data_IF_689230570140
#
_entry.id   IF_689230570140
#
_cell.length_a   1.000
_cell.length_b   1.000
_cell.length_c   1.000
_cell.angle_alpha   90.00
_cell.angle_beta   90.00
_cell.angle_gamma   90.00
#
_symmetry.space_group_name_H-M   'P 1'
#
loop_
_entity.id
_entity.type
_entity.pdbx_description
1 polymer ?
#
# COMPACT_ATOMS: atom_id res chain seq x y z
N UNK A 1 14.30 21.44 48.09
CA UNK A 1 13.61 20.22 49.02
C UNK A 1 12.00 20.12 48.36
N UNK A 2 11.09 19.62 48.05
CA UNK A 2 9.78 19.36 47.55
C UNK A 2 9.24 20.62 47.64
N UNK A 3 7.98 20.81 46.27
CA UNK A 3 6.96 20.19 46.36
C UNK A 3 6.13 20.25 45.07
N UNK A 4 4.99 19.29 44.54
CA UNK A 4 4.42 19.30 43.20
C UNK A 4 3.71 19.51 43.96
N UNK A 5 2.48 20.29 42.70
CA UNK A 5 0.98 20.23 42.78
C UNK A 5 0.57 20.57 41.36
N UNK A 6 0.08 19.41 41.41
CA UNK A 6 -0.68 18.95 39.94
C UNK A 6 -2.17 19.53 40.04
N UNK A 7 -2.92 20.09 39.76
CA UNK A 7 -4.66 20.14 39.68
C UNK A 7 -5.24 19.10 38.49
N UNK A 8 -5.69 18.38 38.07
CA UNK A 8 -6.49 17.52 37.68
C UNK A 8 -8.08 17.63 38.04
N UNK A 9 -8.33 17.87 37.02
CA UNK A 9 -10.16 18.02 37.18
C UNK A 9 -11.04 16.59 36.66
N UNK A 10 -11.62 15.61 37.37
CA UNK A 10 -11.92 14.83 36.42
C UNK A 10 -13.76 15.44 36.57
N UNK A 11 -14.38 15.27 35.66
CA UNK A 11 -16.05 15.63 36.10
C UNK A 11 -16.71 14.34 35.12
N UNK A 12 -17.48 13.25 35.99
CA UNK A 12 -18.44 12.54 35.80
C UNK A 12 -19.51 12.91 36.23
N UNK A 13 -20.46 13.29 34.94
CA UNK A 13 -21.87 12.73 35.87
C UNK A 13 -22.66 11.98 34.94
N UNK A 14 -23.39 11.14 36.15
CA UNK A 14 -24.21 9.79 35.77
C UNK A 14 -25.92 10.43 35.68
N UNK A 15 -26.42 10.25 35.14
CA UNK A 15 -27.58 10.38 34.97
C UNK A 15 -28.40 9.08 34.69
N UNK A 16 -29.14 8.77 35.54
CA UNK A 16 -29.99 7.45 34.88
C UNK A 16 -31.22 7.03 34.45
N UNK A 17 -31.52 5.95 33.77
CA UNK A 17 -32.86 6.11 33.12
C UNK A 17 -34.12 5.71 34.22
N UNK A 18 -35.27 6.38 34.34
CA UNK A 18 -36.25 5.85 34.85
C UNK A 18 -37.53 5.81 33.45
N UNK A 19 -38.24 4.66 33.61
CA UNK A 19 -39.64 4.62 32.40
C UNK A 19 -40.39 4.60 32.91
N UNK A 20 -41.59 5.87 33.17
CA UNK A 20 -42.99 5.12 32.88
C UNK A 20 -43.88 5.98 32.21
N UNK A 21 -44.08 4.97 31.09
CA UNK A 21 -45.45 5.43 30.35
C UNK A 21 -46.74 6.10 30.79
N UNK A 22 -46.99 7.11 30.52
CA UNK A 22 -49.06 7.26 29.83
C UNK A 22 -49.35 8.23 28.72
N UNK A 23 -49.82 8.06 27.94
CA UNK A 23 -50.34 9.07 27.28
C UNK A 23 -52.07 8.66 27.14
N UNK A 24 -53.21 9.41 26.68
CA UNK A 24 -52.95 10.78 26.12
C UNK A 24 -53.68 12.16 26.54
N UNK A 25 -54.03 13.33 25.81
CA UNK A 25 -54.72 13.69 24.70
C UNK A 25 -54.10 15.18 24.52
N UNK A 26 -54.72 15.89 23.84
CA UNK A 26 -55.24 17.55 23.31
C UNK A 26 -54.28 18.47 23.48
N UNK A 27 -54.08 19.20 22.13
CA UNK A 27 -53.56 20.29 21.74
C UNK A 27 -53.44 20.28 20.39
N UNK A 28 -53.93 20.13 19.66
CA UNK A 28 -53.98 20.60 17.89
C UNK A 28 -53.58 22.16 17.36
N UNK A 29 -53.89 23.22 17.99
CA UNK A 29 -54.28 24.51 17.46
C UNK A 29 -52.66 25.11 17.55
N UNK A 30 -51.77 24.55 18.30
CA UNK A 30 -50.55 25.83 18.54
C UNK A 30 -49.52 25.31 17.33
N UNK A 31 -49.99 23.71 16.50
CA UNK A 31 -48.54 23.43 15.27
C UNK A 31 -48.84 24.43 14.01
N UNK A 32 -49.86 24.59 13.74
CA UNK A 32 -50.73 25.98 12.69
C UNK A 32 -49.97 27.11 12.19
N UNK A 33 -49.30 28.11 13.68
CA UNK A 33 -49.01 28.91 13.73
C UNK A 33 -47.42 28.89 13.33
N UNK A 34 -46.72 28.02 14.18
CA UNK A 34 -45.29 27.39 14.20
C UNK A 34 -44.89 26.91 12.95
N UNK A 35 -45.84 26.28 12.02
CA UNK A 35 -45.48 25.71 10.38
C UNK A 35 -45.04 26.74 9.62
N UNK A 36 -46.35 27.94 9.53
CA UNK A 36 -46.09 28.52 8.73
C UNK A 36 -44.98 29.82 8.79
N UNK A 37 -44.51 30.33 10.02
CA UNK A 37 -43.26 31.24 10.27
C UNK A 37 -41.97 30.24 10.25
N UNK A 38 -42.11 29.06 10.16
CA UNK A 38 -41.21 28.09 9.42
C UNK A 38 -40.94 27.96 8.14
N UNK A 39 -42.16 28.21 7.56
CA UNK A 39 -42.37 27.92 5.96
C UNK A 39 -41.52 29.23 5.37
N UNK A 40 -41.54 30.49 6.43
CA UNK A 40 -41.53 31.46 5.34
C UNK A 40 -40.03 32.14 5.65
N UNK A 41 -39.20 31.15 6.79
CA UNK A 41 -37.82 31.42 7.31
C UNK A 41 -37.41 30.89 6.40
N UNK A 42 -37.60 29.10 6.15
CA UNK A 42 -37.00 28.12 5.44
C UNK A 42 -36.97 28.84 3.82
N UNK A 43 -37.98 29.57 3.42
CA UNK A 43 -37.86 30.50 1.74
C UNK A 43 -36.95 31.49 1.77
N UNK A 44 -36.17 32.31 3.18
CA UNK A 44 -35.75 33.21 2.91
C UNK A 44 -34.06 32.77 3.08
N UNK A 45 -33.85 31.63 3.61
CA UNK A 45 -32.51 30.98 3.78
C UNK A 45 -31.89 30.07 2.14
N UNK A 46 -32.12 30.03 1.33
CA UNK A 46 -31.95 30.25 0.53
C UNK A 46 -31.03 31.20 -0.21
N UNK A 47 -29.59 31.17 0.98
CA UNK A 47 -28.12 31.55 0.57
C UNK A 47 -28.07 30.75 -1.02
N UNK A 48 -27.98 31.66 -2.37
CA UNK A 48 -27.71 30.50 -3.22
C UNK A 48 -25.65 30.37 -2.48
N UNK A 49 -25.59 29.10 -2.89
CA UNK A 49 -24.16 29.24 -2.75
C UNK A 49 -23.68 28.96 -3.95
N UNK A 50 -23.07 30.31 -3.94
CA UNK A 50 -22.14 30.20 -4.96
C UNK A 50 -21.18 29.56 -5.19
N UNK A 51 -21.16 28.47 -6.11
CA UNK A 51 -20.48 27.55 -6.19
C UNK A 51 -19.54 28.19 -6.92
N UNK A 52 -18.38 28.35 -6.46
CA UNK A 52 -17.11 29.15 -7.17
C UNK A 52 -16.86 28.40 -8.15
N UNK A 53 -16.46 28.99 -9.70
CA UNK A 53 -16.16 27.93 -10.68
C UNK A 53 -14.55 28.08 -10.15
N UNK A 54 -14.14 26.96 -10.70
CA UNK A 54 -12.62 26.71 -10.87
C UNK A 54 -11.95 26.71 -12.26
N UNK A 55 -11.19 28.11 -12.63
CA UNK A 55 -10.30 28.38 -13.63
C UNK A 55 -8.98 27.56 -14.01
N UNK A 56 -8.53 27.02 -15.42
CA UNK A 56 -7.61 26.55 -15.21
C UNK A 56 -6.43 27.68 -15.13
N UNK A 57 -5.31 27.37 -14.51
CA UNK A 57 -4.07 27.98 -14.57
C UNK A 57 -2.80 28.56 -16.04
N UNK A 58 -3.30 29.53 -15.64
CA UNK A 58 -1.85 29.71 -17.25
C UNK A 58 -0.38 30.57 -16.92
N UNK A 59 0.48 29.37 -17.64
CA UNK A 59 1.57 29.32 -17.44
C UNK A 59 2.33 30.44 -17.06
N UNK A 60 2.14 31.57 -17.56
CA UNK A 60 2.66 32.85 -17.92
C UNK A 60 2.86 33.64 -16.85
N UNK A 61 2.08 33.14 -15.92
CA UNK A 61 1.40 33.81 -14.24
C UNK A 61 2.62 32.97 -13.58
N UNK A 62 3.36 31.82 -13.93
CA UNK A 62 4.32 31.46 -13.14
C UNK A 62 5.45 31.35 -13.36
N UNK A 63 6.83 31.42 -12.35
CA UNK A 63 7.80 31.00 -12.83
C UNK A 63 8.53 30.61 -13.59
N UNK A 64 9.26 30.42 -14.59
CA UNK A 64 9.29 29.44 -15.47
C UNK A 64 10.74 28.75 -14.60
N UNK A 65 10.32 27.12 -14.35
CA UNK A 65 11.18 25.95 -14.14
C UNK A 65 12.36 25.76 -15.01
N UNK A 66 12.94 25.69 -14.49
CA UNK A 66 14.58 25.33 -15.96
C UNK A 66 14.53 23.95 -16.15
N UNK A 67 14.54 23.09 -17.45
CA UNK A 67 14.56 21.89 -18.10
C UNK A 67 15.38 21.04 -17.61
N UNK A 68 16.48 21.18 -16.82
CA UNK A 68 17.46 20.66 -16.09
C UNK A 68 17.32 20.39 -14.59
N UNK A 69 16.20 20.88 -13.99
CA UNK A 69 15.60 20.99 -12.57
C UNK A 69 14.37 19.56 -12.49
N UNK A 70 14.18 19.46 -13.48
CA UNK A 70 13.25 18.22 -13.84
C UNK A 70 14.07 16.68 -13.09
N UNK A 71 13.80 16.52 -11.54
CA UNK A 71 14.20 15.32 -11.30
C UNK A 71 14.01 13.87 -11.99
N UNK A 72 15.09 13.16 -12.09
CA UNK A 72 15.06 11.96 -13.16
C UNK A 72 14.44 10.96 -12.20
N UNK A 73 13.13 10.81 -12.54
CA UNK A 73 12.62 9.76 -11.89
C UNK A 73 13.05 8.34 -11.58
N UNK A 74 13.42 7.68 -10.56
CA UNK A 74 14.38 6.54 -10.80
C UNK A 74 13.43 5.57 -11.28
N UNK A 75 14.20 5.04 -12.14
CA UNK A 75 13.93 4.15 -13.44
C UNK A 75 12.70 2.91 -13.11
N UNK A 76 12.79 2.28 -11.81
CA UNK A 76 11.79 1.64 -11.24
C UNK A 76 10.52 2.08 -10.68
N UNK A 77 9.97 3.15 -10.84
CA UNK A 77 8.82 4.21 -9.97
C UNK A 77 8.09 4.29 -11.27
N UNK A 78 9.17 4.39 -12.90
CA UNK A 78 8.38 4.78 -14.17
C UNK A 78 8.16 3.62 -14.68
N UNK A 79 8.90 2.06 -14.80
CA UNK A 79 9.41 1.10 -15.08
C UNK A 79 7.32 0.14 -14.50
N UNK A 80 7.25 0.37 -13.31
CA UNK A 80 6.11 -0.35 -12.13
C UNK A 80 4.97 0.93 -12.96
N UNK A 81 4.58 2.36 -13.10
CA UNK A 81 3.68 2.73 -13.36
C UNK A 81 3.20 2.72 -14.84
N UNK A 82 4.19 2.44 -15.16
CA UNK A 82 3.96 2.40 -16.65
C UNK A 82 3.08 1.49 -17.15
N UNK A 83 3.06 0.44 -16.69
CA UNK A 83 2.29 -1.54 -16.81
C UNK A 83 1.13 -1.11 -16.07
N UNK A 84 0.38 0.73 -15.68
CA UNK A 84 -0.95 0.86 -15.22
C UNK A 84 -1.45 1.55 -16.30
N UNK A 85 -0.62 2.03 -17.21
CA UNK A 85 -0.99 2.70 -18.46
C UNK A 85 -2.82 2.30 -18.97
N UNK A 86 -3.53 3.49 -18.61
CA UNK A 86 -4.86 3.04 -18.45
C UNK A 86 -5.88 2.33 -18.02
N UNK A 87 -4.71 2.05 -16.92
CA UNK A 87 -5.69 0.24 -15.87
C UNK A 87 -6.34 1.60 -14.59
N UNK A 88 -7.82 1.35 -14.68
CA UNK A 88 -8.11 1.99 -13.75
C UNK A 88 -7.89 1.71 -12.16
N UNK A 89 -7.76 2.61 -11.36
CA UNK A 89 -7.20 2.19 -9.99
C UNK A 89 -7.97 3.59 -8.92
N UNK A 90 -7.97 3.18 -7.87
CA UNK A 90 -8.08 3.84 -6.30
C UNK A 90 -6.71 4.72 -5.80
N UNK A 91 -7.30 5.59 -5.27
CA UNK A 91 -6.11 6.65 -4.80
C UNK A 91 -6.29 6.64 -3.48
N UNK A 92 -5.77 5.95 -2.48
CA UNK A 92 -5.85 5.93 -0.83
C UNK A 92 -5.09 6.83 -0.40
N UNK A 93 -5.24 7.14 0.90
CA UNK A 93 -4.26 8.08 1.60
C UNK A 93 -3.97 6.32 2.57
N UNK A 94 -2.52 6.34 3.11
CA UNK A 94 -2.58 5.40 4.00
C UNK A 94 -2.87 5.52 5.45
N UNK A 95 -3.59 6.64 5.50
CA UNK A 95 -4.33 7.50 7.18
C UNK A 95 -5.11 8.22 7.22
N UNK A 96 -6.21 7.94 7.50
CA UNK A 96 -7.58 8.74 6.69
C UNK A 96 -8.47 9.69 8.00
N UNK A 97 -8.84 10.63 7.93
CA UNK A 97 -10.11 11.46 9.23
C UNK A 97 -11.18 11.05 9.01
N UNK A 98 -11.71 10.61 9.61
CA UNK A 98 -13.37 10.10 9.75
C UNK A 98 -13.73 9.33 8.78
N UNK A 99 -12.41 8.50 8.14
CA UNK A 99 -12.68 7.44 7.17
C UNK A 99 -12.67 8.24 5.63
N UNK A 100 -12.42 9.15 5.77
CA UNK A 100 -12.07 9.66 4.17
C UNK A 100 -10.80 9.78 3.95
N UNK A 101 -10.59 8.54 2.72
CA UNK A 101 -9.57 8.03 2.60
C UNK A 101 -9.08 8.30 0.94
N UNK A 102 -10.22 8.34 0.37
CA UNK A 102 -10.68 8.39 -1.18
C UNK A 102 -10.31 9.13 -2.05
N UNK A 103 -9.89 9.48 -2.96
CA UNK A 103 -10.06 10.36 -3.91
C UNK A 103 -11.21 10.70 -4.75
N UNK A 104 -11.93 11.57 -5.26
CA UNK A 104 -13.42 11.55 -5.32
C UNK A 104 -13.36 12.39 -6.18
N UNK A 105 -13.77 12.01 -7.59
CA UNK A 105 -14.48 13.60 -8.28
C UNK A 105 -15.97 14.01 -8.38
N UNK A 106 -16.49 15.46 -8.10
CA UNK A 106 -17.52 15.64 -8.26
C UNK A 106 -17.81 16.01 -9.41
N UNK A 107 -17.92 15.53 -10.67
CA UNK A 107 -17.80 15.90 -12.10
C UNK A 107 -17.02 16.81 -12.95
N UNK A 108 -17.08 17.56 -14.13
CA UNK A 108 -16.36 17.78 -15.00
C UNK A 108 -15.88 19.60 -14.33
N UNK A 109 -15.21 20.39 -14.27
CA UNK A 109 -14.65 21.54 -13.75
C UNK A 109 -14.86 22.16 -12.01
N UNK A 110 -15.23 20.65 -11.49
CA UNK A 110 -15.49 20.48 -10.18
C UNK A 110 -14.05 20.31 -9.13
N UNK A 111 -13.88 20.66 -7.79
CA UNK A 111 -12.97 20.40 -6.99
C UNK A 111 -13.51 18.97 -6.42
N UNK A 112 -11.45 18.20 -5.69
CA UNK A 112 -11.76 17.03 -6.17
C UNK A 112 -11.52 16.63 -4.39
N UNK A 113 -12.57 15.91 -3.45
CA UNK A 113 -12.32 15.90 -1.68
C UNK A 113 -11.92 14.43 -2.07
N UNK A 114 -11.44 14.31 -0.69
CA UNK A 114 -11.08 12.68 0.04
C UNK A 114 -12.80 12.69 0.58
N UNK A 115 -13.37 11.10 0.33
CA UNK A 115 -14.52 10.67 1.05
C UNK A 115 -13.82 9.74 1.26
N UNK A 116 -15.23 9.08 1.96
CA UNK A 116 -15.06 7.26 2.19
C UNK A 116 -15.25 6.39 1.42
N UNK A 117 -14.71 5.21 1.56
CA UNK A 117 -14.30 4.27 0.82
C UNK A 117 -15.70 3.73 -0.10
N UNK A 118 -15.43 3.58 -1.21
CA UNK A 118 -16.38 3.06 -2.05
C UNK A 118 -16.19 2.69 -3.24
N UNK A 119 -15.37 0.76 -3.08
CA UNK A 119 -14.87 -0.04 -4.31
C UNK A 119 -16.07 0.15 -5.41
N UNK A 120 -17.10 0.42 -5.17
CA UNK A 120 -18.15 0.57 -6.35
C UNK A 120 -18.49 1.78 -7.33
N UNK A 121 -17.52 2.80 -6.53
CA UNK A 121 -17.56 4.08 -6.92
C UNK A 121 -17.13 4.51 -8.18
N UNK A 122 -17.40 4.81 -9.27
CA UNK A 122 -16.79 4.97 -10.66
C UNK A 122 -15.80 6.55 -10.59
N UNK A 123 -16.50 7.37 -9.44
CA UNK A 123 -15.96 8.55 -9.19
C UNK A 123 -14.73 9.11 -8.50
N UNK A 124 -14.68 7.40 -7.59
CA UNK A 124 -13.12 7.21 -6.75
C UNK A 124 -12.33 6.65 -7.74
N UNK A 125 -12.45 6.00 -9.12
CA UNK A 125 -11.50 5.15 -10.12
C UNK A 125 -10.82 6.36 -10.75
N UNK A 126 -9.63 6.24 -11.06
CA UNK A 126 -8.58 7.13 -11.81
C UNK A 126 -7.53 6.19 -12.86
N UNK A 127 -7.00 6.68 -14.02
CA UNK A 127 -5.71 5.98 -14.51
C UNK A 127 -4.98 6.77 -15.06
N UNK A 128 -3.67 6.34 -15.16
CA UNK A 128 -2.64 6.91 -15.76
C UNK A 128 -2.58 7.16 -17.28
N UNK A 129 -2.09 8.22 -18.19
CA UNK A 129 -2.35 8.57 -19.13
C UNK A 129 -0.82 9.07 -19.92
N UNK A 130 0.26 8.18 -20.82
CA UNK A 130 1.15 8.37 -21.16
C UNK A 130 1.69 9.29 -22.17
N UNK A 131 2.13 10.23 -22.67
CA UNK A 131 2.06 11.49 -23.48
C UNK A 131 3.65 11.09 -24.17
N UNK A 132 3.51 11.47 -25.19
CA UNK A 132 5.08 11.07 -25.93
C UNK A 132 6.40 11.66 -25.04
N UNK A 133 7.63 11.53 -24.49
CA UNK A 133 8.53 12.24 -24.04
C UNK A 133 8.94 13.70 -24.11
N UNK A 134 8.53 14.19 -26.11
CA UNK A 134 8.46 15.48 -26.31
C UNK A 134 7.61 16.29 -25.33
N UNK A 135 6.73 15.99 -24.62
CA UNK A 135 5.61 17.07 -23.78
C UNK A 135 6.37 17.18 -22.75
N UNK A 136 7.32 17.01 -22.23
CA UNK A 136 7.72 17.07 -20.65
C UNK A 136 6.99 16.48 -19.75
N UNK A 137 6.08 16.24 -19.52
CA UNK A 137 5.00 15.56 -18.77
C UNK A 137 5.55 14.15 -18.52
N UNK A 138 5.57 13.62 -17.51
CA UNK A 138 5.79 12.19 -17.14
C UNK A 138 4.54 11.74 -16.73
N UNK A 139 3.40 12.00 -15.68
CA UNK A 139 2.41 11.44 -15.60
C UNK A 139 1.46 12.13 -15.55
N UNK A 140 0.32 12.15 -16.69
CA UNK A 140 -1.03 12.50 -16.35
C UNK A 140 -1.92 11.59 -15.92
N UNK A 141 -2.32 12.06 -14.72
CA UNK A 141 -4.09 11.76 -14.02
C UNK A 141 -4.92 11.86 -14.60
N UNK A 142 -6.00 11.04 -14.99
CA UNK A 142 -7.48 11.15 -15.37
C UNK A 142 -8.72 10.71 -14.07
N UNK A 143 -9.27 11.12 -14.04
CA UNK A 143 -10.53 10.59 -13.21
C UNK A 143 -11.43 9.50 -14.75
N UNK A 144 -11.71 7.96 -14.21
CA UNK A 144 -12.36 7.32 -14.64
C UNK A 144 -13.74 7.78 -15.27
N UNK A 145 -14.37 7.87 -14.74
CA UNK A 145 -15.86 8.74 -14.96
C UNK A 145 -15.80 9.72 -15.78
N UNK A 146 -15.25 11.08 -15.56
CA UNK A 146 -15.42 11.59 -16.53
C UNK A 146 -14.47 11.60 -17.80
N UNK A 147 -13.61 11.04 -18.06
CA UNK A 147 -12.51 10.59 -18.92
C UNK A 147 -11.61 12.11 -19.14
N UNK A 148 -11.44 12.37 -18.06
CA UNK A 148 -10.81 13.92 -17.95
C UNK A 148 -9.65 13.99 -17.16
N UNK A 149 -8.70 14.83 -17.73
CA UNK A 149 -7.31 15.16 -16.64
C UNK A 149 -7.90 15.82 -15.66
N UNK A 150 -6.84 15.56 -14.47
CA UNK A 150 -6.73 15.98 -13.04
C UNK A 150 -5.61 16.69 -12.94
N UNK A 151 -6.16 17.64 -12.57
CA UNK A 151 -4.64 18.98 -12.12
C UNK A 151 -5.09 20.16 -11.28
N UNK A 152 -4.26 20.93 -10.94
CA UNK A 152 -4.71 22.22 -9.80
C UNK A 152 -4.90 23.60 -10.67
N UNK A 153 -6.17 24.01 -10.23
CA UNK A 153 -6.58 25.18 -10.80
C UNK A 153 -6.96 25.90 -9.50
N UNK A 154 -7.46 27.27 -9.94
CA UNK A 154 -7.47 28.36 -9.01
C UNK A 154 -9.30 28.54 -8.88
N UNK A 155 -9.53 29.15 -7.62
CA UNK A 155 -11.14 29.54 -7.36
C UNK A 155 -10.80 31.06 -8.54
N UNK A 156 -12.37 31.04 -9.41
CA UNK A 156 -12.59 32.84 -10.01
C UNK A 156 -12.91 33.54 -9.02
N UNK A 157 -12.88 33.31 -7.75
CA UNK A 157 -13.40 34.66 -7.05
C UNK A 157 -12.05 34.69 -6.13
N UNK A 158 -11.44 33.96 -5.85
CA UNK A 158 -9.71 34.06 -4.86
C UNK A 158 -8.70 33.08 -5.84
N UNK A 159 -7.88 33.96 -7.06
CA UNK A 159 -7.25 32.97 -7.85
C UNK A 159 -6.01 32.57 -7.15
N UNK A 160 -5.45 33.35 -5.89
CA UNK A 160 -4.44 32.69 -4.84
C UNK A 160 -5.08 31.65 -4.52
N UNK A 161 -5.81 31.04 -4.09
CA UNK A 161 -6.04 29.75 -3.80
C UNK A 161 -6.31 28.49 -4.58
N UNK A 162 -5.40 27.79 -4.53
CA UNK A 162 -4.88 26.64 -5.81
C UNK A 162 -5.66 25.29 -4.94
N UNK A 163 -6.66 24.92 -5.93
CA UNK A 163 -7.40 23.28 -5.62
C UNK A 163 -7.09 22.38 -7.04
N UNK A 164 -6.95 21.17 -6.13
CA UNK A 164 -7.22 20.08 -7.16
C UNK A 164 -8.70 19.65 -8.17
N UNK A 165 -8.86 19.44 -9.27
CA UNK A 165 -10.64 19.65 -9.65
C UNK A 165 -9.74 18.67 -11.34
N UNK A 166 -11.15 18.34 -11.63
CA UNK A 166 -10.86 17.61 -12.56
C UNK A 166 -11.74 18.72 -13.52
N UNK A 167 -11.08 18.33 -14.76
CA UNK A 167 -11.19 19.49 -16.07
C UNK A 167 -12.21 19.48 -16.93
N UNK A 168 -12.81 20.75 -16.70
CA UNK A 168 -14.26 21.00 -17.71
C UNK A 168 -13.63 19.95 -19.76
N UNK A 169 -12.60 19.83 -19.86
CA UNK A 169 -11.76 19.80 -21.44
C UNK A 169 -10.95 18.33 -21.43
N UNK A 170 -11.27 17.36 -22.20
CA UNK A 170 -10.90 16.05 -22.31
C UNK A 170 -9.17 16.68 -22.90
N UNK A 171 -9.24 17.58 -23.47
CA UNK A 171 -7.74 18.24 -24.35
C UNK A 171 -7.94 19.40 -23.93
N UNK A 172 -7.33 19.61 -22.90
CA UNK A 172 -7.23 21.29 -22.77
C UNK A 172 -6.50 21.56 -23.79
N UNK A 173 -6.73 22.94 -23.52
CA UNK A 173 -5.63 24.24 -24.41
C UNK A 173 -4.27 23.79 -24.16
N UNK A 174 -3.89 23.75 -22.27
CA UNK A 174 -2.52 23.82 -21.73
C UNK A 174 -2.57 22.46 -20.83
N UNK A 175 -1.66 21.77 -20.85
CA UNK A 175 -1.37 21.03 -19.38
C UNK A 175 -0.53 21.63 -18.52
N UNK A 176 -0.45 23.22 -17.97
CA UNK A 176 0.12 23.37 -17.02
C UNK A 176 -0.57 23.14 -16.02
N UNK A 177 -0.14 22.88 -14.52
CA UNK A 177 -1.33 22.17 -13.71
C UNK A 177 -1.40 20.80 -13.65
N UNK A 178 -1.04 20.27 -15.26
CA UNK A 178 -1.10 18.60 -14.64
C UNK A 178 -0.38 17.50 -14.89
N UNK A 179 0.56 18.08 -14.65
CA UNK A 179 2.02 17.38 -14.77
C UNK A 179 2.40 16.83 -13.44
N UNK A 180 2.39 15.38 -12.95
CA UNK A 180 2.39 14.94 -12.14
C UNK A 180 3.52 13.83 -12.19
N UNK A 181 4.17 13.65 -10.91
CA UNK A 181 5.41 13.00 -10.29
C UNK A 181 5.05 12.20 -8.91
N UNK A 182 5.46 10.80 -9.00
CA UNK A 182 4.71 9.74 -7.79
C UNK A 182 6.36 9.36 -7.36
N UNK A 183 6.42 9.75 -6.43
CA UNK A 183 7.80 9.63 -5.31
C UNK A 183 7.53 8.38 -4.86
N UNK A 184 8.17 7.02 -4.82
CA UNK A 184 7.90 5.92 -4.17
C UNK A 184 8.20 6.64 -2.58
N UNK A 185 7.58 6.15 -1.46
CA UNK A 185 7.81 6.21 0.01
C UNK A 185 8.85 4.89 -0.09
N UNK A 186 9.23 4.71 0.90
CA UNK A 186 10.05 3.45 1.70
C UNK A 186 9.19 2.32 2.03
N UNK A 187 8.63 1.91 1.33
CA UNK A 187 7.48 0.90 1.83
C UNK A 187 6.59 1.19 0.41
N UNK A 188 5.19 0.53 1.04
CA UNK A 188 3.91 0.65 -0.05
C UNK A 188 3.78 2.27 -0.28
N UNK A 189 3.30 2.01 -1.58
CA UNK A 189 2.55 3.40 -2.14
C UNK A 189 3.64 4.76 -2.25
N UNK A 190 2.51 6.02 -2.74
CA UNK A 190 3.81 6.86 -3.38
C UNK A 190 3.12 8.49 -3.13
N UNK A 191 4.04 9.27 -2.70
CA UNK A 191 3.46 10.83 -2.86
C UNK A 191 3.26 11.30 -4.40
N UNK A 192 2.02 12.11 -4.60
CA UNK A 192 2.16 12.37 -5.83
C UNK A 192 2.32 13.97 -5.76
N UNK A 193 3.30 14.47 -6.79
CA UNK A 193 3.83 15.80 -6.13
C UNK A 193 3.40 16.33 -7.82
N UNK A 194 2.86 17.83 -7.54
CA UNK A 194 3.07 18.77 -9.06
C UNK A 194 4.28 19.41 -9.64
N UNK A 195 4.42 19.18 -10.18
CA UNK A 195 5.85 19.28 -11.34
C UNK A 195 6.27 21.04 -12.11
N UNK A 196 4.72 21.47 -12.47
CA UNK A 196 4.32 22.87 -12.66
C UNK A 196 4.35 24.24 -12.05
N UNK A 197 4.00 23.91 -10.67
CA UNK A 197 3.92 25.03 -9.53
C UNK A 197 4.99 24.95 -8.25
N UNK A 198 5.42 25.96 -8.11
CA UNK A 198 6.61 25.86 -7.08
C UNK A 198 5.48 27.09 -6.13
N UNK A 199 5.56 26.23 -5.03
CA UNK A 199 5.07 27.21 -3.67
C UNK A 199 5.85 27.65 -2.91
N UNK A 200 5.28 28.55 -2.09
CA UNK A 200 6.28 29.32 -0.83
C UNK A 200 5.32 29.56 -0.11
N UNK A 201 6.54 28.44 0.94
CA UNK A 201 6.65 28.28 2.11
C UNK A 201 6.38 29.41 3.09
N UNK A 202 6.05 29.01 4.54
CA UNK A 202 5.21 30.36 5.54
C UNK A 202 6.22 31.13 6.03
N UNK A 203 7.76 30.98 5.95
CA UNK A 203 9.17 31.89 5.91
C UNK A 203 9.26 33.33 4.92
N UNK A 204 8.19 32.67 3.74
CA UNK A 204 8.43 33.84 2.77
C UNK A 204 9.84 33.86 1.99
N UNK A 205 10.52 33.11 2.43
CA UNK A 205 11.90 32.69 1.88
C UNK A 205 12.86 32.11 0.86
N UNK A 206 13.46 32.68 0.02
CA UNK A 206 13.74 32.03 -1.26
C UNK A 206 14.29 30.15 -1.24
N UNK A 207 14.76 29.93 -0.10
CA UNK A 207 14.45 28.60 0.41
C UNK A 207 14.14 27.44 1.03
N UNK A 208 12.63 28.05 0.82
CA UNK A 208 10.87 27.93 1.50
C UNK A 208 10.24 27.50 0.29
N UNK A 209 10.75 27.28 -0.68
CA UNK A 209 9.98 27.02 -2.11
C UNK A 209 10.14 25.38 -2.06
N UNK A 210 8.86 24.81 -2.93
CA UNK A 210 8.75 22.85 -2.88
C UNK A 210 7.76 23.14 -3.53
N UNK A 211 7.76 21.99 -4.49
CA UNK A 211 6.73 21.18 -5.38
C UNK A 211 5.55 20.93 -4.41
N UNK A 212 4.03 21.19 -4.62
CA UNK A 212 2.93 20.63 -3.81
C UNK A 212 2.85 19.03 -4.17
N UNK A 213 2.50 18.34 -2.74
CA UNK A 213 2.13 17.02 -3.05
C UNK A 213 0.72 16.77 -2.29
N UNK A 214 0.06 16.06 -2.99
CA UNK A 214 -1.38 15.94 -2.66
C UNK A 214 -1.74 15.61 -1.16
N UNK A 215 -2.11 16.40 -0.40
CA UNK A 215 -2.44 16.00 1.00
C UNK A 215 -3.85 16.28 1.31
N UNK A 216 -4.24 14.64 2.34
CA UNK A 216 -5.64 14.78 2.42
C UNK A 216 -5.39 15.62 4.43
N UNK A 217 -6.32 16.76 3.78
CA UNK A 217 -6.82 17.98 5.00
C UNK A 217 -8.19 17.84 5.37
N UNK A 218 -8.25 16.46 6.21
CA UNK A 218 -9.70 16.02 7.07
C UNK A 218 -10.80 16.04 6.21
N UNK A 219 -10.22 15.45 4.94
CA UNK A 219 -11.39 15.33 3.74
C UNK A 219 -11.24 16.01 2.86
N UNK A 220 -10.43 17.30 3.00
CA UNK A 220 -10.50 18.14 2.25
C UNK A 220 -8.99 18.28 0.95
N UNK A 221 -8.92 18.29 0.00
CA UNK A 221 -7.52 18.46 -0.78
C UNK A 221 -6.79 19.37 -0.42
N UNK A 222 -5.47 19.36 -0.37
CA UNK A 222 -4.56 20.68 -0.51
C UNK A 222 -3.37 20.36 -0.73
N UNK A 223 -2.78 20.96 -1.09
CA UNK A 223 -1.13 21.40 -2.05
C UNK A 223 -0.01 21.74 -0.96
N UNK A 224 0.52 20.59 -0.52
CA UNK A 224 1.57 21.40 0.42
C UNK A 224 3.15 20.48 0.83
N UNK A 225 4.02 21.18 1.47
CA UNK A 225 5.24 20.60 1.30
C UNK A 225 5.01 19.49 1.82
N UNK A 226 5.94 18.46 1.45
CA UNK A 226 6.65 17.05 1.70
C UNK A 226 6.80 16.89 2.88
N UNK A 227 6.25 16.34 3.60
CA UNK A 227 6.17 16.36 4.95
C UNK A 227 6.73 14.49 5.43
N UNK A 228 6.39 13.75 4.67
CA UNK A 228 6.77 12.51 4.69
C UNK A 228 5.68 11.76 5.58
N UNK A 229 4.25 12.58 5.49
CA UNK A 229 3.33 12.10 6.31
C UNK A 229 2.43 10.70 5.54
N UNK A 230 1.68 10.05 6.67
CA UNK A 230 0.56 9.13 5.94
C UNK A 230 -0.13 9.66 5.00
N UNK A 231 -0.89 10.97 5.89
CA UNK A 231 -2.03 11.76 4.41
C UNK A 231 -1.60 12.17 3.34
N UNK A 232 -0.30 12.05 2.99
CA UNK A 232 1.00 12.06 1.79
C UNK A 232 1.05 11.05 0.82
N UNK A 233 1.19 10.15 1.59
CA UNK A 233 0.90 8.40 0.69
C UNK A 233 -0.09 7.99 0.30
N UNK A 234 0.03 7.68 -1.16
CA UNK A 234 -1.28 6.84 -1.49
C UNK A 234 -0.71 5.88 -1.98
N UNK A 235 -1.49 4.57 -1.74
CA UNK A 235 -2.01 3.40 -1.98
C UNK A 235 -2.62 3.25 -3.14
N UNK A 236 -1.56 3.03 -4.57
CA UNK A 236 -2.13 3.00 -5.97
C UNK A 236 -3.45 1.37 -5.67
N UNK A 237 -3.93 1.19 -6.08
CA UNK A 237 -5.03 -0.19 -5.59
C UNK A 237 -5.90 -0.39 -7.10
N UNK A 238 -5.05 -0.85 -7.91
CA UNK A 238 -5.73 -1.10 -9.30
C UNK A 238 -7.08 -1.91 -8.73
N UNK A 239 -8.24 -1.17 -10.02
CA UNK A 239 -9.26 -2.08 -9.92
C UNK A 239 -9.84 -3.45 -10.50
N UNK A 240 -8.76 -4.33 -10.22
CA UNK A 240 -8.26 -5.46 -10.95
C UNK A 240 -8.26 -6.37 -9.89
N UNK A 241 -8.37 -7.96 -10.07
CA UNK A 241 -8.10 -9.10 -8.97
C UNK A 241 -6.82 -9.76 -9.80
N UNK A 242 -5.73 -9.94 -9.63
CA UNK A 242 -4.25 -10.77 -10.06
C UNK A 242 -4.13 -12.17 -9.60
N UNK A 243 -4.51 -12.91 -10.55
CA UNK A 243 -3.35 -13.81 -10.86
C UNK A 243 -1.75 -14.04 -10.85
N UNK A 244 -1.40 -15.04 -10.40
CA UNK A 244 0.77 -15.07 -10.55
C UNK A 244 0.47 -15.56 -11.41
N UNK A 245 1.31 -15.80 -12.76
CA UNK A 245 1.29 -16.71 -13.36
C UNK A 245 2.66 -17.31 -13.13
N UNK A 246 3.84 -16.55 -12.78
CA UNK A 246 5.17 -17.27 -12.82
C UNK A 246 5.94 -16.39 -11.33
N UNK A 247 6.70 -17.27 -10.73
CA UNK A 247 7.78 -16.50 -9.71
C UNK A 247 9.04 -16.77 -9.91
N UNK A 248 10.10 -16.07 -10.42
CA UNK A 248 11.14 -16.35 -11.00
C UNK A 248 12.03 -15.66 -9.64
N UNK A 249 13.05 -16.49 -8.95
CA UNK A 249 14.09 -16.78 -7.98
C UNK A 249 15.39 -16.05 -7.96
N UNK A 250 15.46 -15.17 -7.70
CA UNK A 250 17.59 -14.59 -7.89
C UNK A 250 17.90 -15.16 -7.03
N UNK A 251 18.41 -16.50 -7.51
CA UNK A 251 19.18 -17.54 -6.58
C UNK A 251 20.66 -16.76 -6.72
N UNK A 252 21.51 -15.83 -7.53
CA UNK A 252 22.30 -15.17 -7.78
C UNK A 252 22.82 -14.36 -6.53
N UNK A 253 21.53 -13.62 -6.26
CA UNK A 253 21.61 -13.03 -5.31
C UNK A 253 20.90 -13.20 -3.79
N UNK A 254 21.07 -14.48 -3.52
CA UNK A 254 20.52 -15.06 -2.48
C UNK A 254 21.26 -15.08 -0.95
N UNK A 255 20.39 -14.92 -0.01
CA UNK A 255 20.98 -14.77 1.38
C UNK A 255 21.14 -15.87 2.20
N UNK A 256 22.22 -16.31 2.95
CA UNK A 256 21.90 -17.13 4.07
C UNK A 256 21.57 -16.40 5.19
N UNK A 257 20.56 -16.02 5.90
CA UNK A 257 20.78 -15.10 7.50
C UNK A 257 21.00 -15.76 8.43
N UNK A 258 20.42 -16.87 8.50
CA UNK A 258 21.14 -18.14 9.47
C UNK A 258 21.34 -19.46 9.29
N UNK A 259 22.08 -19.88 10.20
CA UNK A 259 22.37 -21.08 10.36
C UNK A 259 22.95 -21.92 11.31
N UNK A 260 22.09 -23.16 11.83
CA UNK A 260 22.52 -23.55 13.39
C UNK A 260 22.02 -24.77 13.21
N UNK A 261 22.69 -25.64 13.89
CA UNK A 261 22.92 -26.97 14.16
C UNK A 261 21.81 -27.19 14.97
N UNK A 262 20.56 -28.17 14.45
CA UNK A 262 19.65 -28.84 15.31
C UNK A 262 19.45 -30.33 15.75
N UNK A 263 19.59 -30.52 16.55
CA UNK A 263 19.13 -32.10 17.07
C UNK A 263 17.70 -32.41 16.61
N UNK A 264 17.65 -33.43 15.76
CA UNK A 264 16.34 -34.13 15.02
C UNK A 264 15.67 -34.85 16.24
N UNK A 265 16.56 -35.74 16.34
CA UNK A 265 16.24 -36.66 17.34
C UNK A 265 17.41 -37.48 18.40
N UNK A 266 17.27 -38.41 19.32
CA UNK A 266 18.18 -39.15 19.52
C UNK A 266 17.94 -40.58 19.83
N UNK A 267 18.40 -41.39 19.64
CA UNK A 267 18.09 -43.04 19.83
C UNK A 267 19.63 -43.43 20.97
N UNK A 268 18.77 -44.59 21.61
CA UNK A 268 19.98 -44.91 22.50
C UNK A 268 20.19 -47.07 21.92
N UNK A 269 21.00 -47.78 21.65
CA UNK A 269 21.11 -48.58 21.42
C UNK A 269 22.14 -49.23 22.68
N UNK A 270 21.91 -50.41 23.45
CA UNK A 270 22.81 -51.26 24.01
C UNK A 270 23.18 -52.25 23.53
N UNK A 271 24.69 -52.84 24.08
CA UNK A 271 25.14 -54.17 23.74
C UNK A 271 25.67 -54.72 25.39
N UNK A 272 24.21 -55.91 25.66
CA UNK A 272 24.25 -56.25 27.02
C UNK A 272 25.39 -57.77 26.88
N UNK A 273 26.05 -57.78 25.55
CA UNK A 273 26.86 -59.01 25.88
C UNK A 273 28.21 -58.83 26.50
N UNK A 274 29.23 -60.15 26.19
CA UNK A 274 30.57 -59.81 27.10
C UNK A 274 31.62 -59.58 25.28
N UNK A 275 30.56 -59.61 23.81
CA UNK A 275 31.61 -59.17 22.74
C UNK A 275 30.95 -57.57 22.37
N UNK A 276 31.73 -57.26 21.44
CA UNK A 276 31.38 -56.22 20.73
C UNK A 276 30.26 -56.44 19.50
N UNK A 277 29.41 -56.03 19.53
CA UNK A 277 27.89 -56.05 18.79
C UNK A 277 28.12 -54.88 17.62
N UNK A 278 28.05 -55.45 16.53
CA UNK A 278 27.39 -55.04 15.55
C UNK A 278 26.03 -54.12 15.19
N UNK A 279 25.38 -53.06 15.66
CA UNK A 279 24.03 -52.79 15.80
C UNK A 279 24.19 -51.79 14.37
N UNK A 280 22.90 -51.76 13.66
CA UNK A 280 22.04 -51.19 12.83
C UNK A 280 21.35 -50.06 13.34
N UNK A 281 21.24 -48.49 12.96
CA UNK A 281 20.16 -47.76 14.00
C UNK A 281 19.70 -46.87 12.57
N UNK A 282 18.33 -46.65 12.38
CA UNK A 282 17.65 -46.25 11.43
C UNK A 282 17.19 -44.55 11.77
N UNK A 283 17.24 -43.42 11.51
CA UNK A 283 17.12 -42.50 11.71
C UNK A 283 15.78 -41.82 10.72
N UNK A 284 14.52 -41.32 10.92
CA UNK A 284 13.68 -40.79 10.14
C UNK A 284 12.83 -39.88 10.75
N UNK A 285 13.25 -38.54 10.52
CA UNK A 285 12.53 -37.46 11.29
C UNK A 285 11.71 -36.66 10.15
N UNK A 286 10.59 -36.09 10.00
CA UNK A 286 9.50 -35.78 9.38
C UNK A 286 9.65 -33.94 9.43
N UNK A 287 10.39 -32.62 9.36
CA UNK A 287 10.37 -31.42 9.40
C UNK A 287 9.42 -31.06 8.07
N UNK A 288 9.81 -29.28 8.52
CA UNK A 288 8.43 -28.60 8.18
C UNK A 288 9.56 -27.24 7.32
N UNK A 289 9.53 -26.89 6.13
CA UNK A 289 9.88 -25.91 5.39
C UNK A 289 9.13 -24.86 5.83
N UNK A 290 9.37 -23.75 5.77
CA UNK A 290 8.13 -22.73 5.80
C UNK A 290 8.68 -21.73 4.56
N UNK A 291 7.76 -21.13 4.38
CA UNK A 291 8.04 -20.20 2.71
C UNK A 291 6.81 -18.80 3.25
N UNK A 292 7.80 -17.53 3.06
CA UNK A 292 7.08 -16.34 3.41
C UNK A 292 7.43 -15.58 2.64
N UNK A 293 6.56 -14.61 1.53
CA UNK A 293 6.33 -13.97 0.19
C UNK A 293 6.26 -12.55 0.88
N UNK A 294 7.38 -11.62 0.49
CA UNK A 294 7.08 -10.50 0.53
C UNK A 294 7.63 -9.54 -0.56
N UNK A 295 5.98 -8.18 -1.07
CA UNK A 295 6.67 -7.57 -2.19
C UNK A 295 7.02 -6.24 -1.52
N UNK A 296 7.90 -5.97 -2.88
CA UNK A 296 8.79 -4.56 -2.59
C UNK A 296 7.86 -3.51 -3.42
N UNK A 297 6.66 -4.29 -4.45
CA UNK A 297 5.89 -3.30 -4.79
C UNK A 297 5.26 -1.92 -3.97
N UNK A 298 5.35 -0.68 -4.34
CA UNK A 298 4.74 0.03 -4.42
C UNK A 298 3.07 0.47 -4.68
N UNK A 299 2.79 -0.63 -5.84
CA UNK A 299 1.27 -0.59 -6.00
C UNK A 299 0.64 -1.46 -5.29
N UNK A 300 -0.45 -1.48 -4.78
CA UNK A 300 -1.10 -2.69 -3.80
C UNK A 300 -1.81 -3.25 -4.43
N UNK A 301 -1.53 -4.13 -5.35
CA UNK A 301 -2.44 -5.53 -6.25
C UNK A 301 -3.29 -6.42 -5.11
N UNK A 302 -3.92 -6.78 -5.75
CA UNK A 302 -5.06 -7.26 -4.92
C UNK A 302 -5.27 -9.06 -5.48
N UNK A 303 -5.12 -10.10 -4.52
CA UNK A 303 -4.82 -11.25 -5.53
C UNK A 303 -6.14 -12.42 -5.17
N UNK A 304 -6.70 -13.08 -6.11
CA UNK A 304 -7.45 -14.15 -5.93
C UNK A 304 -6.67 -14.59 -5.05
N UNK A 305 -8.28 -15.30 -3.79
CA UNK A 305 -8.20 -15.97 -2.90
C UNK A 305 -7.45 -17.62 -3.15
N UNK A 306 -6.44 -17.83 -2.29
CA UNK A 306 -5.89 -18.79 -2.86
C UNK A 306 -4.79 -19.04 -3.61
N UNK A 307 -4.48 -18.02 -4.57
CA UNK A 307 -3.74 -17.35 -5.75
C UNK A 307 -1.90 -18.21 -5.03
N UNK A 308 -2.11 -19.74 -5.98
CA UNK A 308 -0.95 -20.59 -6.32
C UNK A 308 0.20 -20.39 -7.48
N UNK A 309 1.36 -20.16 -6.88
CA UNK A 309 2.34 -19.93 -8.54
C UNK A 309 2.94 -21.00 -8.18
N UNK A 310 3.35 -21.15 -9.58
CA UNK A 310 4.75 -22.56 -9.53
C UNK A 310 6.20 -21.53 -9.46
N UNK A 311 7.32 -22.03 -8.68
CA UNK A 311 8.12 -21.76 -8.89
C UNK A 311 9.44 -22.37 -8.26
N UNK A 312 10.50 -22.17 -8.86
CA UNK A 312 11.87 -23.46 -8.18
C UNK A 312 12.06 -23.06 -7.03
N UNK A 313 12.03 -24.03 -6.24
CA UNK A 313 12.45 -23.68 -4.75
C UNK A 313 14.30 -23.67 -4.95
N UNK A 314 14.62 -22.62 -3.92
CA UNK A 314 16.28 -22.73 -3.95
C UNK A 314 16.97 -24.18 -2.88
N UNK A 315 17.84 -25.01 -2.91
CA UNK A 315 18.56 -25.73 -1.80
C UNK A 315 19.74 -25.42 -0.88
N UNK A 316 20.09 -25.76 0.22
CA UNK A 316 21.01 -24.91 0.34
C UNK A 316 22.46 -26.16 0.44
N UNK A 317 23.40 -26.29 -0.11
CA UNK A 317 24.27 -26.89 -0.09
C UNK A 317 25.72 -26.78 0.56
N UNK A 318 26.25 -27.62 1.24
CA UNK A 318 27.54 -27.20 1.35
C UNK A 318 28.56 -27.63 0.15
N UNK A 319 29.20 -26.28 0.19
CA UNK A 319 30.71 -26.37 -0.41
C UNK A 319 31.82 -26.29 -0.35
N UNK A 320 32.54 -27.07 0.08
CA UNK A 320 33.93 -26.93 1.15
C UNK A 320 33.53 -26.49 2.39
N UNK A 321 34.06 -25.35 2.80
CA UNK A 321 33.49 -25.25 4.26
C UNK A 321 32.55 -23.99 4.86
N UNK A 322 31.51 -23.65 3.34
CA UNK A 322 30.18 -22.78 3.60
C UNK A 322 29.15 -23.16 3.18
N UNK A 323 28.45 -22.59 3.09
CA UNK A 323 27.01 -22.75 2.46
C UNK A 323 26.71 -21.81 1.60
N UNK A 324 26.00 -22.79 0.69
CA UNK A 324 25.84 -21.70 -0.69
C UNK A 324 24.27 -22.24 -1.25
N UNK A 325 23.74 -21.33 -1.94
CA UNK A 325 22.48 -21.30 -2.54
C UNK A 325 21.99 -22.11 -4.00
N UNK A 326 21.53 -22.85 -4.12
CA UNK A 326 21.39 -23.47 -5.30
C UNK A 326 20.03 -23.53 -6.13
N UNK A 327 19.64 -23.72 -7.32
CA UNK A 327 18.42 -24.04 -7.75
C UNK A 327 18.07 -26.09 -6.98
N UNK A 328 16.73 -25.64 -6.57
CA UNK A 328 15.94 -26.72 -6.07
C UNK A 328 14.58 -27.46 -7.50
N UNK A 329 14.25 -28.06 -6.83
CA UNK A 329 13.02 -28.73 -7.83
C UNK A 329 12.03 -27.55 -7.80
N UNK A 330 10.87 -27.67 -8.94
CA UNK A 330 10.02 -26.72 -8.92
C UNK A 330 8.47 -27.41 -7.88
N UNK A 331 7.89 -26.28 -7.80
CA UNK A 331 6.39 -26.69 -6.94
C UNK A 331 5.92 -25.48 -6.80
N UNK A 332 4.61 -25.77 -6.40
CA UNK A 332 3.58 -24.57 -6.36
C UNK A 332 3.44 -24.58 -5.07
N UNK A 333 3.07 -23.27 -4.46
CA UNK A 333 3.03 -22.94 -3.41
C UNK A 333 1.71 -21.27 -3.28
N UNK A 334 0.79 -21.77 -2.33
CA UNK A 334 -0.44 -20.51 -1.94
C UNK A 334 0.92 -19.35 -1.70
N UNK A 335 0.37 -18.21 -2.46
CA UNK A 335 1.05 -17.02 -2.03
C UNK A 335 0.20 -16.23 -1.06
N UNK A 336 1.42 -15.22 -0.04
CA UNK A 336 0.37 -14.29 0.43
C UNK A 336 0.28 -14.98 2.21
N UNK A 337 0.01 -16.08 1.94
CA UNK A 337 0.35 -16.54 2.94
C UNK A 337 1.63 -17.97 3.37
N UNK A 338 1.88 -17.92 4.65
CA UNK A 338 2.66 -18.78 5.11
C UNK A 338 2.50 -20.13 4.76
N UNK A 339 3.33 -20.47 3.62
CA UNK A 339 3.28 -22.04 2.71
C UNK A 339 4.08 -22.71 3.60
N UNK A 340 4.11 -23.70 3.69
CA UNK A 340 4.52 -25.07 4.23
C UNK A 340 4.71 -26.38 4.01
N UNK A 341 5.95 -26.96 3.73
CA UNK A 341 6.49 -28.16 2.84
C UNK A 341 6.98 -29.14 4.01
N UNK A 342 6.07 -30.35 3.68
CA UNK A 342 6.71 -31.23 4.87
C UNK A 342 8.09 -32.32 4.05
N UNK A 343 9.39 -32.07 4.22
CA UNK A 343 10.37 -32.83 4.46
C UNK A 343 10.89 -34.02 5.59
N UNK A 344 10.73 -35.35 4.87
CA UNK A 344 11.43 -36.44 5.02
C UNK A 344 12.64 -36.74 5.36
N UNK A 345 13.25 -36.58 6.52
CA UNK A 345 15.07 -37.06 6.93
C UNK A 345 14.92 -38.47 6.91
N UNK A 346 15.81 -39.13 6.08
CA UNK A 346 15.76 -40.80 6.57
C UNK A 346 17.39 -41.19 6.22
N UNK A 347 18.02 -41.37 7.22
CA UNK A 347 19.65 -42.39 7.17
C UNK A 347 19.65 -43.83 8.30
N UNK A 348 20.82 -44.36 7.42
CA UNK A 348 20.86 -45.30 8.49
C UNK A 348 22.00 -46.01 8.81
N UNK A 349 22.54 -46.15 9.79
CA UNK A 349 24.45 -46.40 10.39
C UNK A 349 24.46 -47.46 10.75
N UNK A 350 25.29 -48.12 10.30
CA UNK A 350 25.82 -49.25 11.18
C UNK A 350 26.99 -49.18 12.20
N UNK A 351 27.15 -49.15 13.58
CA UNK A 351 28.17 -49.05 14.51
C UNK A 351 28.32 -50.12 15.45
N UNK A 352 29.38 -50.49 15.63
CA UNK A 352 30.16 -51.18 16.48
C UNK A 352 29.96 -50.67 17.77
N UNK A 353 29.23 -51.42 19.04
CA UNK A 353 28.84 -51.19 20.17
C UNK A 353 29.34 -51.94 21.26
N UNK A 354 30.50 -51.56 21.65
CA UNK A 354 31.18 -52.38 22.68
C UNK A 354 30.26 -53.09 23.70
N UNK A 355 30.92 -54.07 24.74
CA UNK A 355 30.75 -54.95 25.38
C UNK A 355 30.23 -54.30 26.89
N UNK A 356 28.61 -54.33 27.59
CA UNK A 356 27.92 -53.71 28.40
C UNK A 356 28.23 -52.26 28.33
N UNK A 357 27.99 -51.81 27.24
CA UNK A 357 27.82 -50.41 27.08
C UNK A 357 26.46 -49.84 25.97
N UNK A 358 26.25 -48.57 26.45
CA UNK A 358 24.91 -48.10 26.11
C UNK A 358 25.63 -47.03 25.08
N UNK A 359 25.65 -47.26 24.01
CA UNK A 359 25.73 -45.58 22.55
C UNK A 359 24.22 -44.80 22.93
N UNK A 360 24.71 -43.91 22.66
CA UNK A 360 23.96 -42.38 22.64
C UNK A 360 24.18 -42.13 21.42
N UNK A 361 22.83 -42.15 20.55
CA UNK A 361 23.13 -41.72 18.66
C UNK A 361 22.16 -40.51 18.63
N UNK A 362 22.70 -39.28 18.10
CA UNK A 362 21.95 -37.85 18.12
C UNK A 362 22.13 -37.79 16.59
N UNK A 363 20.41 -37.73 15.68
CA UNK A 363 20.82 -37.28 14.38
C UNK A 363 20.62 -35.43 13.84
N UNK A 364 21.11 -34.76 13.12
CA UNK A 364 21.40 -33.48 13.74
C UNK A 364 21.41 -32.86 12.30
N UNK A 365 20.74 -32.24 12.02
CA UNK A 365 20.80 -31.37 10.45
C UNK A 365 21.19 -29.61 10.87
N UNK A 366 21.65 -29.06 9.90
CA UNK A 366 21.80 -27.46 9.83
C UNK A 366 20.58 -26.92 9.16
N UNK A 367 20.09 -26.14 10.44
CA UNK A 367 18.74 -25.05 9.46
C UNK A 367 19.06 -23.71 8.79
N UNK A 368 18.79 -23.56 8.20
CA UNK A 368 18.53 -22.55 7.18
C UNK A 368 17.76 -21.53 7.42
N UNK A 369 17.96 -20.19 7.34
CA UNK A 369 16.99 -19.31 7.11
C UNK A 369 18.17 -18.46 5.83
N UNK A 370 16.89 -18.17 5.32
CA UNK A 370 17.73 -17.44 3.59
C UNK A 370 16.39 -16.56 2.72
N UNK A 371 17.28 -15.51 2.34
CA UNK A 371 16.28 -14.51 1.78
C UNK A 371 16.25 -15.02 0.47
N UNK A 372 15.96 -14.80 -0.71
CA UNK A 372 16.10 -14.78 -1.67
C UNK A 372 14.99 -13.51 -2.50
N UNK A 373 15.64 -13.06 -3.62
CA UNK A 373 14.82 -12.00 -4.40
C UNK A 373 13.83 -12.58 -5.13
N UNK A 374 12.85 -11.90 -5.52
CA UNK A 374 11.94 -12.91 -7.03
C UNK A 374 11.69 -11.57 -7.76
N UNK A 375 11.25 -12.23 -9.01
CA UNK A 375 10.31 -11.29 -9.73
C UNK A 375 8.93 -11.81 -9.78
N UNK A 376 7.82 -11.36 -10.03
CA UNK A 376 6.74 -12.21 -9.80
C UNK A 376 6.05 -11.36 -10.86
N UNK A 377 5.47 -12.55 -12.37
CA UNK A 377 4.53 -12.08 -13.31
C UNK A 377 3.17 -12.38 -12.76
N UNK A 378 2.51 -11.24 -12.89
CA UNK A 378 1.05 -11.09 -12.92
C UNK A 378 0.24 -10.98 -13.88
N UNK A 379 -1.32 -11.16 -13.79
CA UNK A 379 -1.87 -10.96 -14.88
C UNK A 379 -3.55 -10.60 -13.87
N UNK A 380 -3.99 -9.74 -14.62
CA UNK A 380 -5.11 -8.80 -14.22
C UNK A 380 -6.38 -9.93 -14.79
N UNK A 381 -7.25 -10.12 -14.34
CA UNK A 381 -7.98 -10.72 -14.35
C UNK A 381 -9.46 -10.13 -15.43
N UNK A 382 -9.58 -8.78 -15.12
CA UNK A 382 -10.73 -7.97 -15.75
C UNK A 382 -9.96 -7.68 -17.49
N UNK A 383 -8.55 -6.66 -16.81
CA UNK A 383 -7.74 -6.28 -18.09
C UNK A 383 -6.63 -6.88 -18.94
N UNK A 384 -6.78 -8.92 -18.12
CA UNK A 384 -5.87 -9.14 -19.12
C UNK A 384 -4.42 -8.61 -18.96
N UNK A 385 -3.69 -7.77 -18.54
CA UNK A 385 -2.43 -7.76 -19.03
C UNK A 385 -1.51 -7.92 -18.30
N UNK A 386 0.21 -8.08 -18.37
CA UNK A 386 0.70 -8.46 -17.36
C UNK A 386 1.31 -7.20 -16.71
N UNK A 387 1.82 -7.47 -15.30
CA UNK A 387 2.92 -6.91 -14.32
C UNK A 387 3.82 -8.04 -13.58
N UNK A 388 4.43 -6.96 -13.70
CA UNK A 388 6.02 -7.86 -12.69
C UNK A 388 6.92 -6.41 -12.22
N UNK A 389 6.98 -7.31 -11.26
CA UNK A 389 7.78 -6.85 -9.57
C UNK A 389 8.56 -7.40 -9.16
#
# INVERSE_FOLDING_TARGET
MKNKLQLVFLCLFLISISCTTEDPTEDIESNEKMSTEINTQQELNSQIQVVDSIIPLNEEDFPKIAENSQAMVASSTWDELYQLDGVKFFLRTQDSYLGKNSLQTHGPGAEITFEPNSDSSPAQLFYLEFLPASSGIQYLLYSYQENKPIGIGAYASDPDTKVLYTSSSANPSSYFGFSWDFISSNGKGYKIENRDIIFQGSSGSFWDIYYGVITNSQGNVTLSKDNNTFYQKFNIIPDDEFTILDMDMDIDNAQIVSSEPTVLSQKSIENPSDNTGSRTITFTETQQDQYNFKESSSVSYQYTANVSAGFSLFKVIEANTSFTVTTGNSTTLEYGNSSTKTITLSDSYTIAVPPHTRSLCSFRAMKHSVRVPYTATLKGLEHHRLHQY
#
